data_IF_185100999576
#
_entry.id   IF_185100999576
#
_cell.length_a   1.000
_cell.length_b   1.000
_cell.length_c   1.000
_cell.angle_alpha   90.00
_cell.angle_beta   90.00
_cell.angle_gamma   90.00
#
_symmetry.space_group_name_H-M   'P 1'
#
loop_
_entity.id
_entity.type
_entity.pdbx_description
1 polymer ?
#
# COMPACT_ATOMS: atom_id res chain seq x y z
N UNK A 1 -5.21 2.13 42.27
CA UNK A 1 -4.59 3.84 42.11
C UNK A 1 -4.32 4.14 40.91
N UNK A 2 -4.94 5.54 40.62
CA UNK A 2 -4.68 5.89 39.70
C UNK A 2 -4.79 5.53 38.25
N UNK A 3 -6.07 5.22 37.54
CA UNK A 3 -6.13 5.29 36.18
C UNK A 3 -5.77 7.02 35.36
N UNK A 4 -4.51 6.98 34.51
CA UNK A 4 -3.96 7.99 33.82
C UNK A 4 -3.89 7.88 32.57
N UNK A 5 -5.66 7.87 31.79
CA UNK A 5 -5.80 8.91 30.46
C UNK A 5 -4.61 9.18 30.11
N UNK A 6 -3.84 9.81 28.93
CA UNK A 6 -3.92 10.25 28.11
C UNK A 6 -3.24 10.13 27.09
N UNK A 7 -3.07 9.78 25.86
CA UNK A 7 -2.47 9.38 24.41
C UNK A 7 -2.92 10.70 23.86
N UNK A 8 -2.10 11.83 23.07
CA UNK A 8 -2.17 12.69 22.59
C UNK A 8 -1.03 13.42 21.84
N UNK A 9 -1.32 13.41 20.62
CA UNK A 9 0.15 13.16 19.63
C UNK A 9 0.41 12.30 18.91
N UNK A 10 0.45 11.75 17.86
CA UNK A 10 -0.10 12.80 16.72
C UNK A 10 -0.92 11.57 15.93
N UNK A 11 -1.84 12.42 14.96
CA UNK A 11 -3.17 12.01 13.68
C UNK A 11 -1.72 12.07 12.54
N UNK A 12 -0.82 11.13 12.45
CA UNK A 12 -0.07 10.72 11.81
C UNK A 12 -0.75 9.91 11.03
N UNK A 13 -0.86 9.98 9.62
CA UNK A 13 -2.00 9.47 8.43
C UNK A 13 -1.58 7.76 8.18
N UNK A 14 -2.01 7.48 8.86
CA UNK A 14 -1.91 5.78 8.25
C UNK A 14 -2.06 5.82 6.95
N UNK A 15 -0.71 5.70 5.98
CA UNK A 15 -0.43 5.32 4.57
C UNK A 15 -0.80 4.30 3.73
N UNK A 16 -1.33 3.73 4.68
CA UNK A 16 -1.56 2.42 4.47
C UNK A 16 -2.19 2.10 2.85
N UNK A 17 -1.16 1.33 1.97
CA UNK A 17 -1.25 1.01 0.72
C UNK A 17 -2.09 0.47 0.44
N UNK A 18 -3.18 0.47 -0.66
CA UNK A 18 -3.98 -0.07 -1.02
C UNK A 18 -3.87 -1.51 -1.56
N UNK A 19 -4.68 -2.65 -1.46
CA UNK A 19 -4.49 -3.78 -1.89
C UNK A 19 -3.81 -4.79 -3.40
N UNK A 20 -3.94 -6.03 -3.51
CA UNK A 20 -3.42 -6.99 -4.35
C UNK A 20 -3.81 -7.03 -5.44
N UNK A 21 -4.60 -6.02 -6.18
CA UNK A 21 -5.27 -6.08 -7.44
C UNK A 21 -4.69 -4.72 -9.04
N UNK A 22 -3.99 -4.02 -8.12
CA UNK A 22 -2.79 -3.28 -8.96
C UNK A 22 -1.93 -4.30 -9.23
N UNK A 23 -1.81 -5.50 -8.82
CA UNK A 23 -0.79 -6.75 -9.31
C UNK A 23 -1.50 -8.04 -9.55
N UNK A 24 -2.32 -8.02 -10.74
CA UNK A 24 -2.98 -9.10 -11.01
C UNK A 24 -2.47 -9.60 -12.15
N UNK A 25 -1.19 -8.94 -12.67
CA UNK A 25 -0.37 -9.56 -13.84
C UNK A 25 -0.11 -11.26 -13.23
N UNK A 26 0.78 -11.54 -12.57
CA UNK A 26 1.10 -13.12 -12.31
C UNK A 26 -0.10 -13.77 -12.33
N UNK A 27 -1.24 -13.46 -11.70
CA UNK A 27 -2.39 -14.38 -11.73
C UNK A 27 -3.37 -14.05 -12.80
N UNK A 28 -2.93 -13.29 -13.95
CA UNK A 28 -3.57 -13.14 -15.37
C UNK A 28 -2.66 -13.94 -16.21
N UNK A 29 -1.63 -14.41 -16.01
CA UNK A 29 -1.13 -15.91 -16.58
C UNK A 29 -1.39 -16.92 -16.25
N UNK A 30 -2.49 -16.99 -15.71
CA UNK A 30 -3.33 -18.66 -14.95
C UNK A 30 -4.46 -18.09 -15.23
N UNK A 31 -4.43 -17.54 -16.31
CA UNK A 31 -5.89 -17.60 -16.72
C UNK A 31 -7.18 -17.09 -15.68
N UNK A 32 -6.28 -16.86 -14.91
CA UNK A 32 -8.21 -17.08 -13.55
C UNK A 32 -8.63 -15.56 -13.49
N UNK A 33 -8.31 -13.97 -14.09
CA UNK A 33 -9.20 -13.15 -14.30
C UNK A 33 -9.85 -13.19 -15.72
N UNK A 34 -9.43 -13.77 -16.88
CA UNK A 34 -10.11 -13.44 -17.91
C UNK A 34 -10.80 -14.32 -18.55
N UNK A 35 -11.29 -15.49 -17.91
CA UNK A 35 -12.03 -16.20 -18.23
C UNK A 35 -13.46 -15.53 -18.24
N UNK A 36 -14.03 -14.76 -19.67
CA UNK A 36 -15.24 -14.10 -19.07
C UNK A 36 -16.78 -14.91 -18.53
N UNK A 37 -16.27 -15.94 -18.19
CA UNK A 37 -17.49 -17.07 -17.08
C UNK A 37 -17.61 -17.26 -16.15
N UNK A 38 -16.49 -16.68 -15.44
CA UNK A 38 -16.20 -17.65 -13.56
C UNK A 38 -16.23 -16.40 -13.14
N UNK A 39 -17.73 -15.69 -12.55
CA UNK A 39 -18.53 -15.44 -11.42
C UNK A 39 -18.30 -13.51 -11.18
N UNK A 40 -19.19 -13.02 -10.91
CA UNK A 40 -19.32 -11.69 -10.79
C UNK A 40 -18.73 -11.23 -10.09
N UNK A 41 -17.52 -11.79 -9.47
CA UNK A 41 -16.42 -11.15 -8.66
C UNK A 41 -15.62 -11.04 -9.07
N UNK A 42 -15.02 -11.80 -10.42
CA UNK A 42 -13.77 -11.69 -11.31
C UNK A 42 -14.60 -10.04 -12.31
N UNK A 43 -15.23 -9.89 -11.72
CA UNK A 43 -15.81 -8.91 -13.03
C UNK A 43 -15.87 -7.48 -11.89
N UNK A 44 -16.17 -7.48 -10.67
CA UNK A 44 -15.66 -6.60 -9.52
C UNK A 44 -14.13 -6.39 -9.11
N UNK A 45 -13.68 -7.27 -9.29
CA UNK A 45 -12.21 -6.73 -8.76
C UNK A 45 -11.40 -6.47 -10.26
N UNK A 46 -11.47 -6.55 -11.15
CA UNK A 46 -11.36 -6.18 -12.66
C UNK A 46 -11.59 -4.47 -13.13
N UNK A 47 -12.93 -4.18 -12.61
CA UNK A 47 -13.41 -2.85 -11.89
C UNK A 47 -12.62 -2.06 -11.12
N UNK A 48 -12.83 -2.53 -9.94
CA UNK A 48 -11.63 -1.88 -9.12
C UNK A 48 -9.91 -1.79 -9.24
N UNK A 49 -9.59 -2.37 -10.36
CA UNK A 49 -8.15 -2.21 -10.39
C UNK A 49 -7.39 -1.26 -11.17
N UNK A 50 -8.46 -0.16 -12.14
CA UNK A 50 -7.69 0.70 -12.26
C UNK A 50 -7.35 1.70 -10.82
N UNK A 51 -8.86 2.00 -10.25
CA UNK A 51 -8.79 2.55 -9.13
C UNK A 51 -7.36 2.49 -7.96
N UNK A 52 -7.47 1.27 -8.04
CA UNK A 52 -6.41 1.09 -6.80
C UNK A 52 -5.07 1.20 -7.35
N UNK A 53 -4.89 0.72 -8.68
CA UNK A 53 -3.58 1.41 -8.98
C UNK A 53 -3.03 2.75 -9.76
N UNK A 54 -4.54 4.09 -9.50
CA UNK A 54 -4.51 4.96 -9.59
C UNK A 54 -3.80 5.53 -8.10
N UNK A 55 -4.49 4.85 -7.14
CA UNK A 55 -4.06 5.95 -5.72
C UNK A 55 -2.99 5.15 -5.24
N UNK A 56 -2.41 3.93 -5.72
CA UNK A 56 -1.05 3.11 -4.88
C UNK A 56 -0.34 4.12 -5.62
N UNK A 57 -0.19 4.24 -6.73
CA UNK A 57 0.72 4.76 -7.39
C UNK A 57 1.13 6.80 -7.21
N UNK A 58 0.03 7.18 -6.97
CA UNK A 58 -0.18 9.05 -6.51
C UNK A 58 -0.41 8.98 -5.02
N UNK A 59 -0.99 8.48 -4.21
CA UNK A 59 -1.66 9.25 -2.96
C UNK A 59 -0.44 9.19 -1.89
N UNK A 60 0.10 8.15 -2.26
CA UNK A 60 1.83 8.10 -0.99
C UNK A 60 2.27 9.22 -1.52
N UNK A 61 2.61 9.24 -2.54
CA UNK A 61 4.02 9.83 -3.24
C UNK A 61 3.33 11.60 -2.53
N UNK A 62 1.66 11.84 -3.13
CA UNK A 62 1.69 13.54 -2.30
C UNK A 62 1.95 13.46 -1.28
N UNK A 63 1.55 12.79 -0.38
CA UNK A 63 0.71 12.66 1.50
C UNK A 63 2.62 13.18 1.88
N UNK A 64 3.00 12.14 1.56
CA UNK A 64 4.61 12.17 2.02
C UNK A 64 5.58 13.27 1.37
N UNK A 65 5.15 13.57 0.41
CA UNK A 65 5.41 15.19 -0.28
C UNK A 65 4.81 16.15 0.57
N UNK A 66 3.93 15.91 0.90
CA UNK A 66 2.94 17.26 1.58
C UNK A 66 3.71 17.62 2.84
N UNK A 67 3.57 16.16 3.56
CA UNK A 67 4.06 16.29 5.22
C UNK A 67 4.85 17.13 5.19
N UNK A 68 6.50 16.56 4.46
CA UNK A 68 7.82 17.26 4.41
C UNK A 68 7.57 18.80 4.23
N UNK A 69 6.36 19.11 3.25
CA UNK A 69 6.52 20.14 2.70
C UNK A 69 5.86 21.17 4.45
N UNK A 70 4.81 20.70 4.92
CA UNK A 70 4.60 21.03 6.24
C UNK A 70 5.47 20.96 7.04
N UNK A 71 6.25 20.18 7.00
CA UNK A 71 7.21 19.12 8.37
C UNK A 71 8.83 19.63 7.44
N UNK A 72 9.68 20.72 7.33
CA UNK A 72 10.73 20.88 6.43
C UNK A 72 11.59 19.80 7.63
N UNK A 73 12.40 18.61 7.33
CA UNK A 73 13.63 18.21 8.02
C UNK A 73 15.11 18.36 7.01
N UNK A 74 15.95 18.70 7.69
CA UNK A 74 17.41 19.25 7.41
C UNK A 74 17.66 18.03 6.00
N UNK A 75 18.63 18.80 5.27
CA UNK A 75 18.64 18.26 3.73
C UNK A 75 19.79 16.94 4.08
N UNK A 76 19.28 15.79 3.83
CA UNK A 76 20.11 14.53 4.17
C UNK A 76 20.82 14.63 2.88
N UNK A 77 22.43 14.16 3.28
CA UNK A 77 24.02 13.65 3.22
C UNK A 77 23.58 13.36 1.42
N UNK A 78 24.13 13.72 0.61
CA UNK A 78 24.23 13.40 -0.60
C UNK A 78 23.92 11.62 -1.56
N UNK A 79 24.50 10.81 -0.57
CA UNK A 79 24.12 9.79 -0.41
C UNK A 79 23.38 8.61 0.28
N UNK A 80 22.66 9.55 0.72
CA UNK A 80 21.25 9.34 1.56
C UNK A 80 19.87 9.85 0.76
N UNK A 81 20.47 10.40 -0.87
CA UNK A 81 19.49 10.85 -1.26
C UNK A 81 18.08 10.01 -1.40
N UNK A 82 18.33 9.01 -1.86
CA UNK A 82 17.36 8.13 -2.63
C UNK A 82 16.32 7.37 -0.69
N UNK A 83 16.35 8.30 -0.27
CA UNK A 83 15.58 7.86 1.32
C UNK A 83 14.88 6.74 2.02
N UNK A 84 15.54 6.50 3.38
CA UNK A 84 14.90 5.46 4.07
C UNK A 84 13.34 4.91 3.93
N UNK A 85 12.55 6.97 3.44
CA UNK A 85 10.75 6.54 4.03
C UNK A 85 10.45 6.98 2.40
N UNK A 86 11.41 6.64 0.95
CA UNK A 86 10.39 6.76 -0.24
C UNK A 86 10.98 5.31 -1.18
N UNK A 87 11.66 4.80 -0.32
CA UNK A 87 12.31 3.48 -1.10
C UNK A 87 11.59 2.55 -1.08
N UNK A 88 10.76 2.87 0.25
CA UNK A 88 9.76 1.69 1.14
C UNK A 88 8.31 1.29 -0.17
N UNK A 89 8.05 2.77 -0.49
CA UNK A 89 7.01 3.15 -1.43
C UNK A 89 7.14 3.38 -2.99
N UNK A 90 8.13 2.84 -3.40
CA UNK A 90 8.19 2.62 -4.89
C UNK A 90 7.57 1.74 -6.16
N UNK A 91 6.16 2.20 -5.79
CA UNK A 91 5.14 1.65 -6.41
C UNK A 91 5.42 2.06 -8.11
N UNK A 92 6.19 3.11 -8.24
CA UNK A 92 6.47 3.70 -9.26
C UNK A 92 7.43 4.15 -10.05
N UNK A 93 7.41 3.43 -11.20
CA UNK A 93 8.45 3.44 -12.61
C UNK A 93 8.74 5.20 -13.17
N UNK A 94 7.51 5.89 -13.05
CA UNK A 94 7.97 6.91 -14.01
C UNK A 94 8.70 8.20 -12.92
N UNK A 95 9.27 9.42 -13.80
CA UNK A 95 10.14 10.19 -12.81
C UNK A 95 9.51 11.36 -12.47
N UNK A 96 8.28 11.62 -12.75
CA UNK A 96 8.02 12.40 -12.05
C UNK A 96 6.39 12.56 -11.68
N UNK A 97 5.49 12.80 -10.83
CA UNK A 97 4.48 12.43 -9.85
C UNK A 97 3.00 12.83 -11.61
N UNK A 98 3.40 13.58 -12.20
CA UNK A 98 2.65 14.00 -13.13
C UNK A 98 2.36 13.24 -14.60
N UNK A 99 3.66 12.71 -14.42
CA UNK A 99 3.57 11.55 -15.53
C UNK A 99 2.60 10.58 -15.30
N UNK A 100 3.18 10.46 -14.00
CA UNK A 100 2.35 9.08 -13.28
C UNK A 100 1.23 9.31 -13.27
N UNK A 101 0.38 10.34 -13.01
CA UNK A 101 -1.13 10.38 -12.43
C UNK A 101 -1.88 10.64 -14.33
N UNK A 102 -0.85 10.75 -15.54
CA UNK A 102 -1.23 10.66 -16.80
C UNK A 102 -1.62 9.16 -17.13
N UNK A 103 -0.52 8.83 -16.73
CA UNK A 103 -0.66 6.98 -16.74
C UNK A 103 -1.74 6.09 -16.07
N UNK A 104 -1.75 6.47 -14.96
CA UNK A 104 -2.72 5.40 -14.37
C UNK A 104 -4.12 6.11 -13.93
N UNK A 105 -4.37 7.23 -13.96
CA UNK A 105 -4.84 8.54 -13.40
C UNK A 105 -5.88 9.20 -14.32
N UNK A 106 -5.69 8.97 -15.79
CA UNK A 106 -5.96 8.99 -16.77
C UNK A 106 -7.39 8.79 -17.12
N UNK A 107 -7.88 9.37 -18.41
CA UNK A 107 -9.36 8.55 -18.90
C UNK A 107 -9.80 7.02 -19.36
N UNK A 108 -10.83 7.07 -18.26
CA UNK A 108 -11.46 5.80 -18.59
C UNK A 108 -11.48 5.25 -16.84
N UNK A 109 -10.62 5.95 -15.82
CA UNK A 109 -10.69 5.45 -14.44
C UNK A 109 -11.55 4.64 -13.93
N UNK A 110 -13.19 5.05 -14.06
CA UNK A 110 -13.92 4.58 -13.70
C UNK A 110 -15.21 4.07 -14.83
N UNK A 111 -14.63 3.77 -15.47
CA UNK A 111 -15.60 3.09 -16.91
C UNK A 111 -15.79 1.55 -16.60
N UNK A 112 -15.03 0.96 -16.07
CA UNK A 112 -15.53 -0.39 -15.96
C UNK A 112 -16.54 -0.51 -14.56
N UNK A 113 -16.32 0.30 -14.11
CA UNK A 113 -17.32 0.25 -12.53
C UNK A 113 -19.01 1.21 -12.90
N UNK A 114 -18.54 1.65 -13.72
CA UNK A 114 -19.57 2.37 -14.76
C UNK A 114 -20.33 1.44 -15.65
N UNK A 115 -19.98 0.79 -15.98
CA UNK A 115 -20.38 -0.30 -17.02
C UNK A 115 -21.23 -1.73 -15.88
N UNK A 116 -20.53 -1.76 -15.04
CA UNK A 116 -20.84 -2.83 -14.21
C UNK A 116 -21.88 -2.01 -13.03
N UNK A 117 -22.61 -1.34 -13.31
CA UNK A 117 -23.20 -0.72 -12.51
C UNK A 117 -23.11 -1.05 -10.60
N UNK A 118 -22.07 -1.25 -10.60
CA UNK A 118 -21.58 -1.70 -9.12
C UNK A 118 -20.67 -1.09 -8.52
N UNK A 119 -21.06 -0.35 -7.50
CA UNK A 119 -20.58 0.65 -6.27
C UNK A 119 -20.77 1.77 -7.38
N UNK A 120 -21.64 2.29 -7.63
CA UNK A 120 -21.76 3.32 -8.11
C UNK A 120 -21.20 4.85 -7.28
N UNK A 121 -21.63 4.42 -5.73
CA UNK A 121 -20.90 5.68 -5.25
C UNK A 121 -19.24 6.03 -4.94
N UNK A 122 -18.33 4.54 -5.59
CA UNK A 122 -17.32 4.51 -5.71
C UNK A 122 -16.81 5.00 -6.88
N UNK A 123 -17.63 5.09 -8.22
CA UNK A 123 -17.19 5.70 -9.30
C UNK A 123 -17.29 6.89 -8.95
N UNK A 124 -18.63 7.50 -8.10
CA UNK A 124 -18.71 9.18 -7.91
C UNK A 124 -17.21 9.72 -7.28
N UNK A 125 -16.90 9.13 -5.80
CA UNK A 125 -15.76 9.13 -5.36
C UNK A 125 -14.24 9.46 -5.95
N UNK A 126 -14.18 8.19 -6.89
CA UNK A 126 -13.20 8.34 -7.68
C UNK A 126 -13.13 9.08 -8.75
N UNK A 127 -14.24 9.61 -9.58
CA UNK A 127 -14.41 10.84 -10.40
C UNK A 127 -13.94 12.06 -9.13
N UNK A 128 -14.29 12.50 -7.91
CA UNK A 128 -14.20 12.99 -7.46
C UNK A 128 -12.02 13.34 -6.92
N UNK A 129 -11.64 12.57 -6.47
CA UNK A 129 -10.61 12.01 -6.33
C UNK A 129 -9.75 12.67 -7.50
N UNK A 130 -9.94 12.18 -8.82
CA UNK A 130 -8.89 12.73 -10.04
C UNK A 130 -9.67 13.95 -10.47
N UNK A 131 -10.54 14.60 -9.74
CA UNK A 131 -10.83 15.85 -10.00
C UNK A 131 -9.93 16.71 -9.02
N UNK A 132 -9.95 16.61 -7.75
CA UNK A 132 -9.33 17.11 -6.55
C UNK A 132 -7.82 16.44 -7.17
N UNK A 133 -7.02 15.44 -7.19
CA UNK A 133 -6.01 15.71 -7.86
C UNK A 133 -5.67 16.48 -9.03
N UNK A 134 -6.30 16.63 -10.03
CA UNK A 134 -6.11 17.95 -10.95
C UNK A 134 -6.13 19.04 -10.45
N UNK A 135 -7.01 19.60 -9.40
CA UNK A 135 -6.85 20.93 -9.01
C UNK A 135 -5.30 20.62 -7.94
N UNK A 136 -4.91 19.95 -7.19
CA UNK A 136 -3.52 20.42 -6.43
C UNK A 136 -2.58 20.32 -7.65
N UNK A 137 -2.49 19.27 -8.51
CA UNK A 137 -1.15 19.30 -9.58
C UNK A 137 -1.35 20.18 -10.59
N UNK A 138 -2.59 20.96 -10.72
CA UNK A 138 -2.27 22.10 -11.73
C UNK A 138 -1.54 23.45 -10.83
N UNK A 139 -2.40 23.83 -9.64
CA UNK A 139 -2.29 24.66 -8.81
C UNK A 139 -1.04 24.96 -8.21
N UNK A 140 -0.15 23.73 -7.86
CA UNK A 140 1.44 23.25 -7.52
C UNK A 140 2.35 22.83 -8.57
N UNK A 141 2.92 24.23 -8.86
CA UNK A 141 4.31 24.01 -10.06
C UNK A 141 4.79 22.51 -9.53
N UNK A 142 5.39 22.16 -10.61
CA UNK A 142 6.13 20.81 -10.62
C UNK A 142 7.86 20.92 -10.19
N UNK A 143 8.25 22.16 -9.86
CA UNK A 143 9.44 22.55 -9.45
C UNK A 143 9.21 22.47 -8.36
N UNK A 144 7.74 22.99 -6.88
CA UNK A 144 7.92 22.71 -6.01
C UNK A 144 7.41 21.05 -5.31
N UNK A 145 7.07 19.80 -5.98
CA UNK A 145 6.73 18.38 -5.89
C UNK A 145 7.66 17.39 -6.65
N UNK A 146 8.76 17.96 -6.47
CA UNK A 146 9.90 16.96 -7.21
C UNK A 146 10.41 15.43 -6.68
N UNK A 147 10.18 14.39 -7.17
CA UNK A 147 11.06 13.17 -6.31
C UNK A 147 12.12 12.90 -5.91
N UNK A 148 12.80 14.00 -5.72
CA UNK A 148 13.96 14.14 -5.18
C UNK A 148 13.97 15.14 -4.12
N UNK A 149 13.26 15.14 -3.21
CA UNK A 149 13.30 15.55 -1.56
C UNK A 149 13.42 16.68 -1.44
N UNK A 150 12.94 17.94 -2.42
CA UNK A 150 13.54 19.07 -2.12
C UNK A 150 12.49 20.13 -1.97
N UNK A 151 11.52 20.38 -0.76
CA UNK A 151 10.60 20.95 -1.16
C UNK A 151 11.03 22.52 -1.23
N UNK A 152 12.10 22.79 -1.67
CA UNK A 152 12.96 24.22 -2.03
C UNK A 152 13.96 24.04 -3.01
N UNK A 153 13.49 24.09 -4.18
CA UNK A 153 14.02 24.56 -5.28
C UNK A 153 13.31 26.01 -6.41
N UNK A 154 12.86 26.62 -5.53
CA UNK A 154 12.46 28.05 -5.95
C UNK A 154 12.89 28.92 -4.79
N UNK A 155 14.38 29.59 -5.30
CA UNK A 155 14.55 30.77 -4.72
C UNK A 155 13.56 32.08 -4.07
N UNK A 156 12.54 31.67 -3.90
CA UNK A 156 11.27 32.15 -3.35
C UNK A 156 10.48 31.87 -2.38
N UNK A 157 10.69 32.28 -1.39
CA UNK A 157 9.31 31.37 -0.15
C UNK A 157 8.34 31.72 -0.76
N UNK A 158 7.54 31.24 -0.92
CA UNK A 158 6.14 31.23 -1.37
C UNK A 158 5.78 32.20 -0.66
N UNK A 159 4.63 33.47 -1.14
CA UNK A 159 3.73 34.24 -0.35
C UNK A 159 2.70 34.19 0.41
N UNK A 160 2.00 34.55 1.69
CA UNK A 160 0.93 33.74 2.45
C UNK A 160 -0.30 33.65 1.77
N UNK A 161 -0.46 34.26 0.72
CA UNK A 161 -2.08 33.65 -0.37
C UNK A 161 -1.56 32.74 -0.91
N UNK A 162 -0.77 32.16 -1.53
CA UNK A 162 0.13 30.86 -2.12
C UNK A 162 -0.03 29.92 -1.42
N UNK A 163 0.86 30.07 -0.06
CA UNK A 163 0.33 28.99 1.10
C UNK A 163 -0.46 28.91 1.49
N UNK A 164 -1.54 29.71 1.33
CA UNK A 164 -3.18 29.65 2.00
C UNK A 164 -3.90 28.97 0.95
N UNK A 165 -3.51 29.13 -0.73
CA UNK A 165 -3.91 28.66 -1.73
C UNK A 165 -3.35 26.91 -2.25
N UNK A 166 -2.04 26.80 -1.67
CA UNK A 166 -1.67 25.52 -1.66
C UNK A 166 -1.95 24.78 -0.40
N UNK A 167 -2.35 25.09 1.51
CA UNK A 167 -3.11 23.96 1.92
C UNK A 167 -4.47 24.14 1.51
N UNK A 168 -5.51 24.74 0.89
CA UNK A 168 -6.77 24.48 0.72
C UNK A 168 -6.97 23.32 -0.36
N UNK A 169 -6.33 23.65 -1.52
CA UNK A 169 -6.46 22.31 -2.49
C UNK A 169 -5.63 21.29 -2.03
N UNK A 170 -4.73 21.19 -1.42
CA UNK A 170 -4.16 19.98 -0.86
C UNK A 170 -5.18 19.39 0.38
N UNK A 171 -6.02 20.11 1.26
CA UNK A 171 -6.51 19.78 1.58
C UNK A 171 -7.94 18.98 1.30
N UNK A 172 -8.44 19.74 -0.09
CA UNK A 172 -9.65 19.44 -0.49
C UNK A 172 -9.09 18.06 -1.24
N UNK A 173 -7.94 17.42 -1.75
CA UNK A 173 -7.13 16.57 -2.63
C UNK A 173 -7.58 15.07 -1.15
N UNK A 174 -6.79 15.43 -0.28
CA UNK A 174 -7.08 14.81 1.01
C UNK A 174 -8.11 13.94 1.85
N UNK A 175 -9.26 15.27 1.29
CA UNK A 175 -10.60 14.64 1.60
C UNK A 175 -11.12 14.10 0.65
N UNK A 176 -10.75 14.02 -0.29
CA UNK A 176 -11.70 12.71 -1.37
C UNK A 176 -10.78 11.99 -1.62
N UNK A 177 -9.36 11.77 -1.56
CA UNK A 177 -8.35 11.29 -1.27
C UNK A 177 -8.59 9.49 0.25
N UNK A 178 -8.98 10.47 1.52
CA UNK A 178 -9.48 9.44 2.05
C UNK A 178 -10.87 9.32 1.98
N UNK A 179 -11.72 9.96 1.56
CA UNK A 179 -12.94 9.29 1.67
C UNK A 179 -13.19 8.36 0.21
N UNK A 180 -12.62 7.84 -0.92
CA UNK A 180 -11.85 7.28 -1.49
C UNK A 180 -11.64 5.78 -0.96
N UNK A 181 -10.47 6.09 -0.53
CA UNK A 181 -9.63 5.20 0.41
C UNK A 181 -10.66 4.35 1.41
N UNK A 182 -11.56 4.89 2.21
CA UNK A 182 -12.40 4.05 2.73
C UNK A 182 -13.57 2.67 2.46
N UNK A 183 -13.81 3.86 0.89
CA UNK A 183 -15.04 2.75 0.47
C UNK A 183 -14.29 1.51 -0.33
N UNK A 184 -13.07 1.86 -0.69
CA UNK A 184 -12.44 0.85 -1.86
C UNK A 184 -11.94 -0.20 -1.35
N UNK A 185 -11.17 0.21 0.02
CA UNK A 185 -10.09 -0.55 1.45
C UNK A 185 -11.15 -1.94 1.14
N UNK A 186 -12.38 -2.04 1.98
CA UNK A 186 -13.13 -3.17 2.43
C UNK A 186 -13.71 -3.98 0.93
N UNK A 187 -13.89 -3.43 -0.33
CA UNK A 187 -14.11 -4.04 -1.36
C UNK A 187 -13.28 -4.36 -1.91
N UNK A 188 -11.65 -4.27 -2.15
CA UNK A 188 -10.66 -4.74 -2.38
C UNK A 188 -10.03 -6.30 -1.62
N UNK A 189 -10.66 -5.79 -0.21
CA UNK A 189 -10.12 -7.20 1.00
C UNK A 189 -11.47 -8.42 0.74
N UNK A 190 -12.40 -8.13 -0.03
CA UNK A 190 -13.11 -9.05 0.30
C UNK A 190 -13.11 -9.77 -1.60
N UNK A 191 -12.34 -9.72 -2.12
CA UNK A 191 -11.85 -9.74 -3.65
C UNK A 191 -11.13 -10.81 -3.26
N UNK A 192 -10.07 -11.26 -2.15
CA UNK A 192 -8.94 -11.70 -2.05
C UNK A 192 -9.39 -13.47 -1.58
N UNK A 193 -10.32 -13.67 -0.25
CA UNK A 193 -10.75 -14.95 -0.23
C UNK A 193 -11.14 -15.15 -1.07
N UNK A 194 -12.03 -15.05 -2.24
CA UNK A 194 -12.48 -15.37 -3.85
C UNK A 194 -11.31 -15.70 -4.56
N UNK A 195 -10.70 -15.09 -4.94
CA UNK A 195 -9.48 -15.14 -5.64
C UNK A 195 -8.68 -16.56 -4.99
N UNK A 196 -8.53 -16.65 -3.85
CA UNK A 196 -7.63 -17.70 -2.99
C UNK A 196 -8.57 -19.28 -3.69
N UNK A 197 -9.83 -19.09 -3.27
CA UNK A 197 -10.76 -20.41 -3.41
C UNK A 197 -10.63 -20.49 -5.06
N UNK A 198 -10.52 -19.67 -6.04
CA UNK A 198 -10.45 -19.94 -7.65
C UNK A 198 -9.03 -20.54 -7.80
N UNK A 199 -7.92 -19.69 -6.92
CA UNK A 199 -6.65 -20.74 -7.18
C UNK A 199 -6.83 -21.83 -6.84
N UNK A 200 -7.02 -22.34 -5.54
CA UNK A 200 -7.31 -23.21 -5.12
C UNK A 200 -7.74 -24.63 -5.97
N UNK A 201 -8.87 -24.01 -6.37
CA UNK A 201 -9.89 -25.21 -7.43
C UNK A 201 -9.30 -25.70 -9.10
N UNK A 202 -8.37 -24.76 -9.07
CA UNK A 202 -7.96 -24.74 -10.68
C UNK A 202 -6.30 -25.42 -10.50
N UNK A 203 -5.79 -25.23 -9.52
CA UNK A 203 -3.99 -25.45 -9.26
C UNK A 203 -3.72 -26.09 -8.16
N UNK A 204 -4.84 -26.45 -6.65
CA UNK A 204 -4.24 -26.59 -5.66
C UNK A 204 -3.89 -25.47 -4.82
N UNK A 205 -3.49 -25.96 -3.89
CA UNK A 205 -2.55 -25.23 -3.03
C UNK A 205 -1.15 -24.99 -3.45
N UNK A 206 -1.23 -24.59 -4.80
CA UNK A 206 0.55 -24.07 -5.50
C UNK A 206 1.43 -23.14 -4.49
N UNK A 207 2.34 -22.34 -4.99
CA UNK A 207 3.01 -21.49 -5.04
C UNK A 207 2.11 -20.25 -5.06
N UNK A 208 1.31 -20.30 -5.97
CA UNK A 208 0.12 -18.56 -6.04
C UNK A 208 -0.90 -18.52 -4.78
N UNK A 209 -1.26 -19.79 -4.61
CA UNK A 209 -2.06 -19.47 -3.33
C UNK A 209 -1.76 -19.50 -1.93
N UNK A 210 -0.27 -20.10 -1.90
CA UNK A 210 0.62 -19.59 -0.77
C UNK A 210 1.08 -17.83 -0.77
N UNK A 211 1.33 -17.53 -2.10
CA UNK A 211 1.75 -16.27 -2.37
C UNK A 211 0.35 -15.09 -1.94
N UNK A 212 -0.14 -15.48 -2.58
CA UNK A 212 -1.82 -14.67 -1.75
C UNK A 212 -1.89 -15.00 -0.70
N UNK A 213 -2.30 -16.20 -0.10
CA UNK A 213 -2.27 -16.29 1.44
C UNK A 213 -1.46 -15.55 2.53
N UNK A 214 -0.24 -15.93 2.21
CA UNK A 214 0.81 -14.79 2.62
C UNK A 214 0.68 -13.20 3.07
N UNK A 215 0.38 -12.53 1.35
CA UNK A 215 -0.14 -11.85 1.27
C UNK A 215 -1.75 -10.88 1.95
N UNK A 216 -2.38 -12.08 2.17
CA UNK A 216 -3.79 -11.44 2.69
C UNK A 216 -3.65 -11.56 4.36
N UNK A 217 -2.61 -12.48 5.00
CA UNK A 217 -1.77 -12.55 6.26
C UNK A 217 -1.67 -11.27 6.85
N UNK A 218 -0.58 -10.49 5.61
CA UNK A 218 0.39 -9.61 6.51
C UNK A 218 -1.03 -8.54 6.16
N UNK A 219 -1.85 -8.55 5.26
CA UNK A 219 -2.99 -7.60 5.37
C UNK A 219 -3.55 -7.29 6.44
N UNK A 220 -4.04 -8.69 6.91
CA UNK A 220 -4.90 -9.04 8.06
C UNK A 220 -4.32 -8.57 9.62
N UNK A 221 -3.11 -9.04 9.51
CA UNK A 221 -2.00 -8.31 10.47
C UNK A 221 -2.51 -7.15 10.82
N UNK A 222 -2.43 -5.86 10.18
CA UNK A 222 -2.43 -4.65 10.07
C UNK A 222 -3.54 -4.55 10.68
N UNK A 223 -4.77 -4.63 9.67
CA UNK A 223 -5.89 -4.85 10.33
C UNK A 223 -6.40 -4.91 11.50
N UNK A 224 -5.69 -6.10 12.21
CA UNK A 224 -6.68 -6.66 13.38
C UNK A 224 -5.57 -5.65 14.71
N UNK A 225 -4.33 -5.23 14.04
CA UNK A 225 -3.33 -4.35 15.03
C UNK A 225 -4.21 -2.96 14.87
N UNK A 226 -4.46 -2.33 13.54
CA UNK A 226 -4.94 -0.96 13.76
C UNK A 226 -6.42 -0.60 14.50
N UNK A 227 -7.13 -2.01 14.24
CA UNK A 227 -8.88 -1.77 14.70
C UNK A 227 -8.62 -2.19 16.86
N UNK A 228 -7.52 -2.90 16.89
CA UNK A 228 -7.59 -3.27 18.05
C UNK A 228 -6.41 -1.92 19.11
N UNK A 229 -5.82 -0.88 18.24
CA UNK A 229 -5.28 0.14 19.04
C UNK A 229 -6.46 1.27 18.59
N UNK A 230 -7.20 1.39 17.51
CA UNK A 230 -8.35 2.31 17.82
C UNK A 230 -9.42 1.92 19.02
N UNK A 231 -10.10 0.53 19.30
CA UNK A 231 -10.91 0.36 20.32
C UNK A 231 -9.96 -0.13 21.46
N UNK A 232 -8.70 0.38 21.68
CA UNK A 232 -7.69 0.43 22.88
C UNK A 232 -7.94 -0.94 23.59
N UNK A 233 -8.04 -2.26 22.68
CA UNK A 233 -7.91 -3.51 22.88
C UNK A 233 -6.19 -4.50 22.23
N UNK A 234 -6.10 -3.56 22.10
CA UNK A 234 -4.36 -4.34 21.70
C UNK A 234 -3.50 -4.79 23.44
N UNK A 235 -3.04 -6.02 22.82
CA UNK A 235 -2.61 -6.94 23.93
C UNK A 235 -1.12 -7.29 23.97
N UNK A 236 -0.38 -7.82 24.58
CA UNK A 236 0.38 -9.00 24.35
C UNK A 236 0.05 -9.85 23.71
N UNK A 237 -0.89 -10.29 23.98
CA UNK A 237 -1.35 -11.85 23.72
C UNK A 237 -1.68 -11.59 22.01
N UNK A 238 -2.72 -10.66 21.63
CA UNK A 238 -3.05 -10.54 20.57
C UNK A 238 -2.02 -10.13 19.62
N UNK A 239 -0.91 -9.06 20.00
CA UNK A 239 0.07 -9.23 19.21
C UNK A 239 1.14 -10.55 18.95
N UNK A 240 1.19 -11.26 19.99
CA UNK A 240 1.93 -12.30 19.63
C UNK A 240 1.42 -13.61 18.55
N UNK A 241 -0.03 -13.86 19.11
CA UNK A 241 -0.99 -14.80 18.43
C UNK A 241 -0.67 -14.43 16.81
N UNK A 242 -0.59 -12.67 16.04
CA UNK A 242 -0.79 -12.57 15.17
C UNK A 242 0.40 -12.45 14.49
N UNK A 243 1.42 -12.06 14.96
CA UNK A 243 2.87 -12.05 14.92
C UNK A 243 2.61 -13.56 14.51
N UNK A 244 2.89 -14.75 15.21
CA UNK A 244 2.97 -16.25 14.96
C UNK A 244 2.11 -16.72 13.49
N UNK A 245 0.91 -16.02 13.28
CA UNK A 245 0.67 -16.39 12.02
C UNK A 245 0.88 -15.99 10.64
N UNK A 246 1.14 -14.71 10.75
CA UNK A 246 2.02 -14.21 9.64
C UNK A 246 3.73 -15.23 9.49
N UNK A 247 4.12 -15.14 10.79
CA UNK A 247 5.44 -16.14 10.58
C UNK A 247 5.17 -17.42 9.86
N UNK A 248 3.95 -17.76 10.49
CA UNK A 248 3.63 -19.15 9.75
C UNK A 248 2.95 -19.14 8.09
N UNK A 249 2.07 -18.42 7.74
CA UNK A 249 2.11 -17.78 6.26
C UNK A 249 3.45 -17.69 5.54
N UNK A 250 4.57 -16.80 6.43
CA UNK A 250 5.90 -16.86 5.46
C UNK A 250 6.56 -17.92 5.50
N UNK A 251 6.83 -19.21 6.29
CA UNK A 251 7.43 -19.95 6.65
C UNK A 251 6.94 -21.15 5.20
N UNK A 252 5.83 -20.76 4.78
CA UNK A 252 4.73 -21.74 3.92
C UNK A 252 6.21 -21.62 2.52
N UNK A 253 6.68 -20.41 2.13
CA UNK A 253 7.63 -20.42 1.04
C UNK A 253 8.55 -21.27 0.78
N UNK A 254 8.94 -21.75 1.94
CA UNK A 254 10.32 -23.22 1.95
C UNK A 254 10.43 -24.12 0.86
N UNK A 255 8.84 -24.82 0.77
CA UNK A 255 9.17 -26.02 -0.04
C UNK A 255 9.57 -24.94 -1.30
N UNK A 256 9.28 -23.92 -1.92
CA UNK A 256 9.01 -23.09 -3.24
C UNK A 256 10.61 -22.53 -3.47
N UNK A 257 11.35 -22.24 -2.69
CA UNK A 257 11.99 -21.67 -2.79
C UNK A 257 13.68 -22.21 -3.21
N UNK A 258 13.85 -23.52 -3.11
CA UNK A 258 15.06 -24.79 -3.26
C UNK A 258 15.08 -24.33 -4.64
N UNK A 259 16.35 -24.56 -4.83
CA UNK A 259 17.15 -24.10 -6.34
C UNK A 259 16.61 -25.60 -7.53
N UNK A 260 15.81 -24.77 -8.30
CA UNK A 260 15.83 -25.84 -9.62
C UNK A 260 17.18 -26.08 -10.30
N UNK A 261 16.81 -27.54 -10.24
CA UNK A 261 18.20 -28.09 -11.02
C UNK A 261 18.00 -28.23 -12.43
N UNK A 262 18.03 -27.12 -13.06
CA UNK A 262 17.48 -26.83 -14.90
C UNK A 262 15.60 -27.66 -15.27
N UNK A 263 15.85 -27.05 -16.39
CA UNK A 263 14.77 -27.24 -17.07
C UNK A 263 14.02 -26.10 -17.80
N UNK A 264 12.88 -26.04 -18.29
CA UNK A 264 12.70 -24.61 -19.37
C UNK A 264 11.70 -24.11 -17.87
N UNK A 265 11.74 -22.57 -18.17
CA UNK A 265 11.03 -21.64 -17.88
C UNK A 265 9.87 -22.39 -17.36
N UNK A 266 8.43 -22.18 -16.45
CA UNK A 266 7.46 -22.64 -16.04
C UNK A 266 5.90 -21.62 -15.38
N UNK A 267 4.95 -21.76 -15.73
CA UNK A 267 4.27 -20.62 -14.63
C UNK A 267 4.31 -20.69 -12.93
N UNK A 268 4.91 -21.40 -12.47
CA UNK A 268 5.35 -21.16 -10.98
C UNK A 268 6.33 -20.26 -10.99
N UNK A 269 7.71 -20.55 -12.03
CA UNK A 269 8.97 -19.35 -11.50
C UNK A 269 8.60 -18.05 -11.54
N UNK A 270 7.58 -17.67 -11.94
CA UNK A 270 7.02 -16.01 -12.04
C UNK A 270 6.87 -15.68 -10.33
N UNK A 271 5.68 -16.45 -9.87
CA UNK A 271 5.20 -16.45 -8.53
C UNK A 271 6.90 -16.55 -7.12
N UNK A 272 7.91 -17.54 -7.63
CA UNK A 272 8.53 -17.92 -7.26
C UNK A 272 10.11 -16.61 -7.17
N UNK A 273 10.01 -15.70 -8.48
CA UNK A 273 11.04 -14.88 -8.74
C UNK A 273 10.01 -13.73 -7.41
N UNK A 274 8.85 -13.63 -7.72
CA UNK A 274 8.42 -13.01 -6.94
C UNK A 274 8.31 -12.68 -5.79
N UNK A 275 7.93 -13.89 -5.22
CA UNK A 275 8.66 -14.69 -3.63
C UNK A 275 9.77 -14.03 -3.14
N UNK A 276 11.04 -14.42 -4.27
CA UNK A 276 12.27 -14.10 -3.82
C UNK A 276 12.30 -12.87 -3.90
N UNK A 277 11.74 -11.98 -5.06
CA UNK A 277 12.17 -10.43 -4.39
C UNK A 277 11.44 -9.71 -3.48
N UNK A 278 10.46 -10.17 -2.68
CA UNK A 278 9.78 -9.74 -1.65
C UNK A 278 9.87 -10.28 -0.26
N UNK A 279 11.11 -11.29 -0.70
CA UNK A 279 12.12 -11.83 0.54
C UNK A 279 12.72 -10.96 1.40
N UNK A 280 13.29 -9.83 1.54
CA UNK A 280 14.15 -8.74 1.85
C UNK A 280 12.52 -7.98 2.62
N UNK A 281 11.64 -7.01 2.21
CA UNK A 281 11.03 -6.37 2.52
C UNK A 281 9.56 -7.22 3.87
N UNK A 282 9.37 -8.74 3.25
CA UNK A 282 8.75 -9.64 4.20
C UNK A 282 9.39 -10.11 5.29
N UNK A 283 10.92 -9.62 5.52
CA UNK A 283 11.56 -10.13 6.72
C UNK A 283 11.53 -8.96 7.73
N UNK A 284 11.98 -7.98 6.71
CA UNK A 284 11.56 -6.37 7.29
C UNK A 284 10.33 -6.25 8.33
N UNK A 285 9.35 -6.52 7.62
CA UNK A 285 7.98 -6.65 8.33
C UNK A 285 8.19 -7.48 9.51
N UNK A 286 8.32 -8.74 9.54
CA UNK A 286 8.29 -9.80 10.49
C UNK A 286 9.35 -9.15 11.80
N UNK A 287 10.27 -8.63 11.14
CA UNK A 287 11.59 -7.84 12.19
C UNK A 287 10.59 -7.40 13.22
N UNK A 288 10.04 -5.99 12.41
CA UNK A 288 9.11 -4.87 13.00
C UNK A 288 8.27 -5.37 14.11
N UNK A 289 7.24 -6.37 13.61
CA UNK A 289 6.62 -7.41 14.49
C UNK A 289 7.66 -7.78 15.70
N UNK A 290 8.16 -8.43 15.71
CA UNK A 290 8.87 -8.95 16.48
C UNK A 290 9.46 -7.88 17.36
N UNK A 291 10.30 -7.10 17.25
CA UNK A 291 10.66 -5.95 18.11
C UNK A 291 9.66 -5.12 18.58
N UNK A 292 8.14 -4.76 18.39
CA UNK A 292 7.30 -4.53 19.12
C UNK A 292 6.75 -5.37 20.04
N UNK A 293 6.25 -6.58 19.56
CA UNK A 293 6.66 -7.39 20.32
C UNK A 293 7.28 -7.74 21.81
N UNK A 294 8.95 -7.56 21.60
CA UNK A 294 9.85 -7.48 22.47
C UNK A 294 10.01 -6.66 23.40
N UNK A 295 10.00 -5.49 22.50
CA UNK A 295 9.58 -4.08 23.59
C UNK A 295 8.39 -4.02 24.50
N UNK A 296 7.51 -4.59 23.74
CA UNK A 296 6.34 -4.49 25.08
C UNK A 296 6.24 -5.71 25.99
N UNK A 297 7.27 -6.65 25.56
CA UNK A 297 7.07 -8.01 26.67
C UNK A 297 8.07 -7.31 27.66
N UNK A 298 9.36 -6.43 27.44
CA UNK A 298 9.77 -5.56 28.12
C UNK A 298 9.99 -4.52 28.84
N UNK A 299 8.17 -4.14 28.59
CA UNK A 299 7.58 -3.04 29.18
C UNK A 299 8.21 -1.57 29.05
N UNK A 300 8.68 -1.35 27.81
CA UNK A 300 9.27 -0.54 27.00
C UNK A 300 8.65 0.73 27.33
N UNK A 301 9.14 2.16 27.79
CA UNK A 301 8.46 3.46 27.23
C UNK A 301 7.36 3.66 26.07
N UNK A 302 5.86 4.43 26.72
CA UNK A 302 5.28 4.27 25.60
C UNK A 302 5.36 5.19 24.22
N UNK A 303 6.16 5.82 24.02
CA UNK A 303 7.08 6.65 22.71
C UNK A 303 7.80 5.53 22.33
N UNK A 304 8.47 4.63 22.64
CA UNK A 304 9.26 3.73 21.84
C UNK A 304 8.43 2.85 21.70
N UNK A 305 7.32 2.15 21.98
CA UNK A 305 5.83 1.15 21.35
C UNK A 305 5.29 1.61 20.31
N UNK A 306 4.98 3.09 20.12
CA UNK A 306 4.41 4.25 19.54
C UNK A 306 5.66 4.45 18.31
N UNK A 307 6.74 4.58 18.28
CA UNK A 307 7.45 4.12 17.09
C UNK A 307 7.71 2.88 16.48
N UNK A 308 7.79 1.58 17.58
CA UNK A 308 7.26 0.13 16.81
C UNK A 308 6.30 0.02 16.18
N UNK A 309 4.85 0.45 16.43
CA UNK A 309 3.70 0.40 15.64
C UNK A 309 3.94 0.96 14.47
N UNK A 310 4.41 2.31 14.46
CA UNK A 310 4.52 2.98 13.17
C UNK A 310 6.12 2.35 12.00
N UNK A 311 7.33 1.38 13.04
CA UNK A 311 7.37 0.94 12.13
C UNK A 311 7.03 -0.58 11.55
N UNK A 312 6.14 -1.22 12.35
CA UNK A 312 4.96 -2.22 11.50
C UNK A 312 4.43 -2.08 10.83
N UNK A 313 3.48 -0.92 10.77
CA UNK A 313 2.48 -0.25 9.56
C UNK A 313 3.51 -0.22 8.34
N UNK A 314 4.53 0.74 8.35
CA UNK A 314 4.97 1.38 7.07
C UNK A 314 5.88 0.12 6.53
N UNK A 315 6.38 -1.13 7.10
CA UNK A 315 6.63 -1.97 6.99
C UNK A 315 6.02 -3.06 6.08
N UNK A 316 4.87 -3.14 6.64
CA UNK A 316 3.82 -3.75 6.00
C UNK A 316 3.31 -2.89 4.37
N UNK A 317 3.58 -1.37 4.53
CA UNK A 317 3.01 -0.75 3.34
C UNK A 317 4.56 -0.93 2.21
N UNK A 318 5.48 -0.69 2.89
CA UNK A 318 6.86 -1.25 1.83
C UNK A 318 6.88 -2.70 1.07
N UNK A 319 6.25 -4.01 2.13
CA UNK A 319 6.08 -5.07 1.24
C UNK A 319 5.09 -4.51 0.17
N UNK A 320 3.78 -4.52 0.29
CA UNK A 320 3.07 -4.05 0.02
C UNK A 320 3.23 -3.26 -1.68
N UNK A 321 3.76 -2.16 -1.22
CA UNK A 321 4.63 -1.72 -2.64
C UNK A 321 5.68 -2.28 -3.30
N UNK A 322 6.26 -3.28 -3.03
CA UNK A 322 7.27 -3.91 -3.47
C UNK A 322 6.56 -4.92 -3.69
N UNK A 323 5.60 -5.55 -3.55
CA UNK A 323 4.98 -6.71 -4.46
C UNK A 323 4.23 -5.87 -5.65
N UNK A 324 3.41 -4.95 -5.42
CA UNK A 324 2.64 -4.62 -6.50
C UNK A 324 3.47 -3.86 -7.88
N UNK A 325 4.62 -3.39 -7.60
CA UNK A 325 5.21 -3.12 -8.52
C UNK A 325 6.16 -3.97 -9.27
N UNK A 326 6.66 -5.29 -8.58
CA UNK A 326 6.87 -6.56 -9.31
C UNK A 326 5.83 -7.33 -9.67
N UNK A 327 4.63 -7.08 -9.14
CA UNK A 327 3.11 -7.79 -9.79
C UNK A 327 2.86 -7.28 -11.16
N UNK A 328 3.72 -5.92 -11.46
CA UNK A 328 3.11 -5.35 -12.69
C UNK A 328 4.18 -5.07 -13.55
N UNK A 329 5.68 -5.24 -13.17
CA UNK A 329 7.01 -4.96 -13.93
C UNK A 329 7.21 -6.47 -14.63
N UNK A 330 7.10 -7.54 -13.70
CA UNK A 330 7.49 -9.00 -14.23
C UNK A 330 6.14 -9.15 -15.08
N UNK A 331 6.66 -9.54 -16.28
CA UNK A 331 6.53 -10.39 -17.20
C UNK A 331 5.04 -9.24 -18.02
#
# INVERSE_FOLDING_TARGET
>A
MSTRVMFCVGIFFALVVMGLTSATRPFLQLDLWLDGRDAPVTAQANALSPVIACVNRIDVQWRAAYDRYKNPQPPLPRDQRWLKSLKDFDDSDAFNVRDIQRDVCGQGLTEKLELLAWQPELARQANEYVRALNHVTTTILPTRFYREASFISGSQQPSPGELAAIERVSQEYFGASTALRQSLLPLDAAQRPEQLKLIEARLGRDIHWDLLAYMIQARETVDVLDEAMKNRTLTPKLLADTTAKLQQAWNRREPWLAPRTGGFQNKTDAARDLWLRIGEPGQIYLEALNTLQADWQNHAQPQRLSEDYYAVTRSYDGLLSHYNRLARASF
#
